data_IF_480373270467
#
_entry.id   IF_480373270467
#
_cell.length_a   1.000
_cell.length_b   1.000
_cell.length_c   1.000
_cell.angle_alpha   90.00
_cell.angle_beta   90.00
_cell.angle_gamma   90.00
#
_symmetry.space_group_name_H-M   'P 1'
#
loop_
_entity.id
_entity.type
_entity.pdbx_description
1 polymer ?
#
# COMPACT_ATOMS: atom_id res chain seq x y z
N UNK A 1 28.23 -5.95 56.62
CA UNK A 1 26.95 -4.38 56.23
C UNK A 1 25.64 -5.62 55.81
N UNK A 2 24.58 -5.28 56.37
CA UNK A 2 23.68 -4.94 56.04
C UNK A 2 22.88 -6.47 54.65
N UNK A 3 22.01 -7.59 55.34
CA UNK A 3 21.28 -7.96 54.68
C UNK A 3 21.00 -7.20 53.27
N UNK A 4 20.55 -8.61 52.08
CA UNK A 4 19.20 -8.79 51.60
C UNK A 4 19.66 -9.08 49.95
N UNK A 5 19.15 -10.81 50.15
CA UNK A 5 18.96 -11.64 48.68
C UNK A 5 17.70 -11.11 47.71
N UNK A 6 17.84 -10.49 46.36
CA UNK A 6 17.12 -10.65 45.39
C UNK A 6 17.66 -10.70 44.18
N UNK A 7 18.52 -11.70 43.94
CA UNK A 7 17.77 -12.96 42.53
C UNK A 7 17.01 -11.96 41.65
N UNK A 8 17.35 -11.78 40.16
CA UNK A 8 17.18 -12.87 39.69
C UNK A 8 18.09 -12.71 38.27
N UNK A 9 19.13 -14.04 38.29
CA UNK A 9 19.82 -13.77 36.38
C UNK A 9 18.47 -14.57 35.98
N UNK A 10 18.10 -13.78 34.93
CA UNK A 10 17.72 -14.25 33.62
C UNK A 10 18.21 -14.28 32.06
N UNK A 11 18.56 -15.50 31.52
CA UNK A 11 19.45 -15.87 30.69
C UNK A 11 19.79 -15.69 29.43
N UNK A 12 20.91 -15.98 28.88
CA UNK A 12 21.12 -15.41 27.55
C UNK A 12 19.96 -15.94 26.47
N UNK A 13 20.27 -15.58 24.76
CA UNK A 13 20.10 -16.51 24.09
C UNK A 13 19.10 -16.84 23.79
N UNK A 14 17.66 -15.42 23.59
CA UNK A 14 16.74 -16.24 22.49
C UNK A 14 17.20 -15.26 21.38
N UNK A 15 17.97 -15.54 19.99
CA UNK A 15 17.85 -15.30 18.61
C UNK A 15 17.25 -14.01 18.16
N UNK A 16 17.97 -13.32 17.23
CA UNK A 16 17.75 -12.63 15.97
C UNK A 16 17.13 -13.52 15.07
N UNK A 17 16.06 -13.18 15.11
CA UNK A 17 15.16 -13.55 13.79
C UNK A 17 13.88 -12.49 13.70
N UNK A 18 14.14 -11.38 12.22
CA UNK A 18 12.78 -11.41 11.63
C UNK A 18 11.32 -10.88 11.65
N UNK A 19 11.26 -9.65 11.20
CA UNK A 19 9.73 -9.48 10.61
C UNK A 19 8.57 -10.16 10.88
N UNK A 20 7.92 -9.56 11.74
CA UNK A 20 6.99 -9.66 11.78
C UNK A 20 5.63 -9.63 10.55
N UNK A 21 5.79 -10.22 9.46
CA UNK A 21 4.87 -10.35 8.45
C UNK A 21 4.12 -11.77 8.40
N UNK A 22 3.27 -11.98 8.91
CA UNK A 22 2.09 -13.64 9.28
C UNK A 22 1.37 -13.82 10.48
N UNK A 23 0.17 -13.17 9.76
CA UNK A 23 -0.61 -13.62 10.89
C UNK A 23 -1.06 -14.89 10.46
N UNK A 24 -1.16 -16.30 10.75
CA UNK A 24 -2.22 -17.37 10.62
C UNK A 24 -3.36 -17.09 11.36
N UNK A 25 -4.38 -17.49 11.17
CA UNK A 25 -4.80 -18.61 11.42
C UNK A 25 -6.33 -18.58 11.44
N UNK A 26 -7.30 -20.28 11.45
CA UNK A 26 -8.31 -20.72 10.50
C UNK A 26 -9.68 -20.09 11.44
N UNK A 27 -10.32 -20.19 11.14
CA UNK A 27 -12.23 -19.94 11.77
C UNK A 27 -12.77 -19.68 10.46
N UNK A 28 -12.66 -20.78 9.52
CA UNK A 28 -14.35 -20.80 8.13
C UNK A 28 -15.51 -21.05 9.05
N UNK A 29 -15.68 -20.26 9.81
CA UNK A 29 -17.68 -19.98 9.62
C UNK A 29 -18.07 -18.24 10.28
N UNK A 30 -17.39 -17.50 9.76
CA UNK A 30 -18.10 -15.95 9.34
C UNK A 30 -18.04 -15.85 7.92
N UNK A 31 -19.14 -15.57 7.28
CA UNK A 31 -19.18 -15.51 5.64
C UNK A 31 -17.86 -14.45 4.68
N UNK A 32 -17.81 -14.99 4.15
CA UNK A 32 -17.08 -14.48 2.93
C UNK A 32 -17.41 -12.85 2.82
N UNK A 33 -17.46 -12.13 3.14
CA UNK A 33 -17.62 -10.56 3.01
C UNK A 33 -17.26 -9.47 3.25
N UNK A 34 -16.18 -9.62 4.29
CA UNK A 34 -15.86 -8.79 5.14
C UNK A 34 -13.98 -8.40 4.55
N UNK A 35 -13.78 -9.80 3.31
CA UNK A 35 -12.21 -9.29 3.53
C UNK A 35 -12.48 -9.11 1.61
N UNK A 36 -13.87 -8.70 0.99
CA UNK A 36 -13.36 -7.99 -0.40
C UNK A 36 -13.87 -6.90 0.35
N UNK A 37 -14.34 -5.73 1.37
CA UNK A 37 -14.60 -4.64 1.27
C UNK A 37 -13.02 -3.56 1.22
N UNK A 38 -12.27 -4.26 2.23
CA UNK A 38 -10.98 -3.54 2.04
C UNK A 38 -10.13 -3.33 0.46
N UNK A 39 -10.41 -4.95 -0.63
CA UNK A 39 -9.76 -4.68 -1.50
C UNK A 39 -10.46 -3.44 -2.38
N UNK A 40 -11.76 -4.01 -2.24
CA UNK A 40 -12.65 -3.02 -3.05
C UNK A 40 -12.42 -1.05 -2.94
N UNK A 41 -12.05 -0.95 -1.90
CA UNK A 41 -11.69 0.31 -0.60
C UNK A 41 -9.95 0.53 -1.35
N UNK A 42 -9.03 -0.19 -1.70
CA UNK A 42 -7.90 -0.71 -2.65
C UNK A 42 -8.46 -0.15 -3.83
N UNK A 43 -9.18 0.77 -4.09
CA UNK A 43 -9.43 1.05 -5.66
C UNK A 43 -8.39 1.21 -6.63
N UNK A 44 -9.06 0.37 -7.23
CA UNK A 44 -7.87 0.64 -8.53
C UNK A 44 -6.61 2.20 -9.22
N UNK A 45 -5.80 2.10 -8.12
CA UNK A 45 -4.61 3.22 -8.34
C UNK A 45 -4.16 3.02 -9.75
N UNK A 46 -4.57 4.61 -10.04
CA UNK A 46 -3.67 4.90 -11.28
C UNK A 46 -3.01 6.34 -11.31
N UNK A 47 -1.81 6.73 -12.27
CA UNK A 47 -0.51 7.01 -11.85
C UNK A 47 -1.17 8.47 -12.90
N UNK A 48 -0.72 9.36 -12.39
CA UNK A 48 -1.68 10.89 -13.20
C UNK A 48 0.17 11.83 -13.17
N UNK A 49 0.01 12.44 -14.26
CA UNK A 49 0.91 13.76 -14.10
C UNK A 49 0.29 15.11 -13.65
N UNK A 50 1.07 16.12 -12.33
CA UNK A 50 0.20 16.99 -11.62
C UNK A 50 0.47 18.07 -12.53
N UNK A 51 1.08 18.19 -13.63
CA UNK A 51 0.82 19.69 -14.40
C UNK A 51 -0.47 20.01 -15.18
N UNK A 52 -0.28 21.27 -15.05
CA UNK A 52 -1.57 22.00 -15.36
C UNK A 52 -1.98 21.00 -16.67
N UNK A 53 -1.56 20.61 -17.66
CA UNK A 53 -1.92 20.33 -18.79
C UNK A 53 -2.51 18.54 -18.70
N UNK A 54 -2.36 18.59 -17.65
CA UNK A 54 -2.74 16.67 -17.67
C UNK A 54 -3.93 17.17 -18.07
N UNK A 55 -4.35 15.28 -18.78
CA UNK A 55 -6.05 15.36 -19.12
C UNK A 55 -5.42 13.58 -19.20
N UNK A 56 -4.80 12.86 -18.89
CA UNK A 56 -4.69 11.23 -18.77
C UNK A 56 -4.30 10.68 -17.36
N UNK A 57 -4.79 9.33 -17.30
CA UNK A 57 -4.30 8.98 -15.95
C UNK A 57 -4.08 7.57 -16.86
N UNK A 58 -3.07 6.99 -16.34
CA UNK A 58 -1.73 5.97 -16.50
C UNK A 58 -2.07 4.71 -15.35
N UNK A 59 -2.56 3.59 -16.14
CA UNK A 59 -1.97 2.00 -15.56
C UNK A 59 -0.40 1.62 -15.09
N UNK A 60 0.27 2.27 -15.60
CA UNK A 60 1.80 1.70 -16.08
C UNK A 60 2.99 2.88 -15.40
N UNK A 61 3.60 3.29 -14.82
CA UNK A 61 4.34 4.28 -14.07
C UNK A 61 5.78 4.89 -15.35
N UNK A 62 5.66 3.50 -16.04
CA UNK A 62 6.91 3.74 -16.97
C UNK A 62 6.03 4.25 -18.55
N UNK A 63 4.74 4.76 -18.26
CA UNK A 63 4.46 5.09 -20.04
C UNK A 63 4.82 6.32 -20.59
N UNK A 64 5.22 6.12 -22.15
CA UNK A 64 5.73 6.95 -22.64
C UNK A 64 4.86 8.28 -22.82
N UNK A 65 3.41 8.31 -22.04
CA UNK A 65 3.22 9.65 -22.15
C UNK A 65 3.60 10.30 -20.51
N UNK A 66 3.82 9.69 -19.28
CA UNK A 66 4.63 9.77 -18.42
C UNK A 66 5.54 10.36 -18.72
N UNK A 67 6.39 10.31 -19.44
CA UNK A 67 7.76 10.54 -19.56
C UNK A 67 8.03 12.08 -20.13
N UNK A 68 6.87 12.39 -20.34
CA UNK A 68 6.82 13.93 -20.69
C UNK A 68 6.20 14.45 -19.95
N UNK A 69 6.11 14.58 -18.11
CA UNK A 69 5.56 15.14 -17.34
C UNK A 69 6.12 15.93 -16.75
N UNK A 70 5.43 17.52 -16.88
CA UNK A 70 6.43 18.82 -16.55
C UNK A 70 6.56 18.73 -14.91
N UNK A 71 6.22 17.71 -14.33
CA UNK A 71 5.85 17.85 -12.58
C UNK A 71 5.89 16.70 -12.22
N UNK A 72 5.41 16.56 -11.20
CA UNK A 72 5.56 15.36 -10.26
C UNK A 72 4.49 14.15 -10.72
N UNK A 73 4.68 13.34 -10.68
CA UNK A 73 3.50 11.72 -11.02
C UNK A 73 3.30 11.40 -9.42
N UNK A 74 1.41 11.35 -9.21
CA UNK A 74 0.95 11.01 -8.34
C UNK A 74 0.21 9.64 -8.71
N UNK A 75 -0.08 8.93 -7.78
CA UNK A 75 -0.69 7.54 -7.82
C UNK A 75 -2.42 8.16 -7.09
N UNK A 76 -3.40 8.13 -8.07
CA UNK A 76 -4.92 8.37 -7.43
C UNK A 76 -5.26 6.93 -7.54
N UNK A 77 -7.08 6.89 -6.58
CA UNK A 77 -7.54 5.95 -7.05
C UNK A 77 -8.57 6.27 -9.01
N UNK A 78 -8.44 5.34 -9.37
CA UNK A 78 -9.70 5.50 -10.80
C UNK A 78 -10.61 6.28 -10.41
N UNK A 79 -11.11 6.47 -9.44
CA UNK A 79 -12.93 7.01 -9.35
C UNK A 79 -12.32 8.20 -9.10
N UNK A 80 -11.21 8.85 -8.42
CA UNK A 80 -10.76 10.34 -8.03
C UNK A 80 -10.05 10.80 -9.38
N UNK A 81 -9.88 9.88 -10.16
CA UNK A 81 -9.07 10.31 -11.71
C UNK A 81 -10.47 10.51 -12.61
N UNK A 82 -11.46 9.72 -12.26
CA UNK A 82 -12.35 10.03 -13.36
C UNK A 82 -13.43 11.20 -13.13
N UNK A 83 -13.37 11.46 -11.75
CA UNK A 83 -14.05 12.85 -10.79
C UNK A 83 -13.74 13.99 -11.50
N UNK A 84 -11.96 13.83 -11.61
CA UNK A 84 -11.30 15.02 -12.09
C UNK A 84 -11.08 15.52 -13.44
N UNK A 85 -11.84 14.20 -13.96
CA UNK A 85 -12.40 14.37 -15.95
C UNK A 85 -10.86 13.73 -16.66
N UNK A 86 -9.76 13.39 -15.59
CA UNK A 86 -8.36 12.43 -16.44
C UNK A 86 -9.56 11.52 -17.07
N UNK A 87 -8.81 10.94 -18.73
CA UNK A 87 -9.24 10.28 -19.58
C UNK A 87 -7.90 9.23 -19.54
N UNK A 88 -8.84 7.44 -19.76
CA UNK A 88 -7.53 6.69 -19.80
C UNK A 88 -6.64 7.13 -21.06
N UNK A 89 -5.79 6.55 -20.78
CA UNK A 89 -4.28 6.85 -21.67
C UNK A 89 -4.23 6.00 -22.58
N UNK A 90 -4.29 6.01 -23.98
CA UNK A 90 -4.62 5.49 -25.29
C UNK A 90 -3.57 4.16 -25.70
N UNK A 91 -2.78 4.39 -24.58
CA UNK A 91 -1.33 3.87 -24.89
C UNK A 91 -1.15 2.81 -23.97
N UNK A 92 -1.71 2.98 -22.32
CA UNK A 92 -1.15 1.72 -20.80
C UNK A 92 -2.90 1.24 -20.90
N UNK A 93 -4.00 2.09 -21.32
CA UNK A 93 -5.00 1.98 -20.22
C UNK A 93 -6.30 1.43 -21.29
#
# INVERSE_FOLDING_TARGET
>A
MKHLKLILALALAIVSYSSTEGSTNANETVNTQLLNTENAIAGNKVAICTGPKATKYHSKSDCRGLSRCSRSIKWITLEEAQKRHYKPCKICC
#
